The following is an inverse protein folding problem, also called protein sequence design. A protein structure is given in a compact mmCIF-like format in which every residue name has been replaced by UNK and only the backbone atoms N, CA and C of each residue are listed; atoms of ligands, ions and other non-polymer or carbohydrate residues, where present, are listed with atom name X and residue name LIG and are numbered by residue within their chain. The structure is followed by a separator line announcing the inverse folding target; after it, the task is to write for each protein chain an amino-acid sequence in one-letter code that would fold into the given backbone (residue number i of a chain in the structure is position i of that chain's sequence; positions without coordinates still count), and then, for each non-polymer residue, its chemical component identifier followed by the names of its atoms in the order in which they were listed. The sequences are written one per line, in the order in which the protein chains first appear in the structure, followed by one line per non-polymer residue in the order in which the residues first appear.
data_IF_428197824564
#
_entry.id   IF_428197824564
#
_cell.length_a   1.000
_cell.length_b   1.000
_cell.length_c   1.000
_cell.angle_alpha   90.00
_cell.angle_beta   90.00
_cell.angle_gamma   90.00
#
_symmetry.space_group_name_H-M   'P 1'
#
loop_
_entity.id
_entity.type
_entity.pdbx_description
1 polymer ?
#
# COMPACT_ATOMS: atom_id res chain seq x y z
N UNK A 1 -19.24 -35.76 3.36
CA UNK A 1 -18.03 -35.40 2.59
C UNK A 1 -17.15 -36.88 1.99
N UNK A 2 -17.15 -37.07 1.25
CA UNK A 2 -15.88 -37.46 0.47
C UNK A 2 -14.01 -37.22 1.45
N UNK A 3 -13.76 -38.16 2.00
CA UNK A 3 -12.10 -37.38 2.98
C UNK A 3 -11.36 -36.70 1.71
N UNK A 4 -11.23 -37.05 0.64
CA UNK A 4 -10.61 -36.64 -0.15
C UNK A 4 -10.69 -35.42 -1.06
N UNK A 5 -12.35 -35.02 -1.21
CA UNK A 5 -12.27 -33.44 -1.18
C UNK A 5 -12.39 -32.56 -0.14
N UNK A 6 -12.81 -33.09 0.87
CA UNK A 6 -12.49 -32.19 2.14
C UNK A 6 -10.92 -31.94 2.21
N UNK A 7 -10.35 -32.86 2.04
CA UNK A 7 -8.50 -32.44 1.93
C UNK A 7 -7.92 -31.45 0.77
N UNK A 8 -8.96 -31.98 -0.64
CA UNK A 8 -8.03 -31.02 -1.24
C UNK A 8 -8.74 -29.52 -1.26
N UNK A 9 -9.88 -29.17 -0.59
CA UNK A 9 -10.84 -28.11 -0.54
C UNK A 9 -9.88 -27.13 0.97
N UNK A 10 -9.57 -27.87 1.64
CA UNK A 10 -8.69 -26.87 2.77
C UNK A 10 -7.60 -27.17 2.42
N UNK A 11 -6.60 -27.48 1.46
CA UNK A 11 -5.78 -27.45 1.25
C UNK A 11 -5.09 -26.27 -0.14
N UNK A 12 -6.32 -25.99 -0.53
CA UNK A 12 -7.16 -25.63 -1.97
C UNK A 12 -7.02 -23.79 -1.09
N UNK A 13 -7.59 -23.61 0.24
CA UNK A 13 -8.04 -22.69 0.97
C UNK A 13 -7.04 -22.07 1.76
N UNK A 14 -6.04 -23.17 2.09
CA UNK A 14 -4.90 -22.78 2.97
C UNK A 14 -3.95 -21.48 1.82
N UNK A 15 -4.15 -22.15 0.15
CA UNK A 15 -2.79 -21.53 -0.93
C UNK A 15 -3.86 -20.34 -0.76
N UNK A 16 -4.94 -20.03 -1.01
CA UNK A 16 -5.57 -18.94 -0.83
C UNK A 16 -5.29 -18.27 0.40
N UNK A 17 -5.37 -18.62 1.22
CA UNK A 17 -4.86 -17.59 2.55
C UNK A 17 -3.87 -17.04 2.42
N UNK A 18 -2.62 -17.62 2.19
CA UNK A 18 -1.09 -17.59 1.89
C UNK A 18 -1.47 -16.30 1.06
N UNK A 19 -1.96 -16.18 -0.23
CA UNK A 19 -2.49 -15.14 -1.34
C UNK A 19 -2.57 -14.24 -0.91
N UNK A 20 -4.38 -14.10 -0.15
CA UNK A 20 -4.95 -13.38 0.25
C UNK A 20 -3.77 -12.55 1.38
N UNK A 21 -3.06 -13.19 2.58
CA UNK A 21 -2.26 -12.52 3.06
C UNK A 21 -1.49 -11.27 2.69
N UNK A 22 -0.33 -11.93 1.24
CA UNK A 22 0.52 -11.27 0.53
C UNK A 22 0.08 -10.48 -0.20
N UNK A 23 -1.23 -10.14 -0.53
CA UNK A 23 -2.38 -9.53 -1.34
C UNK A 23 -2.37 -8.37 -0.17
N UNK A 24 -3.23 -8.53 0.85
CA UNK A 24 -3.49 -7.28 2.06
C UNK A 24 -2.06 -6.15 2.06
N UNK A 25 -0.85 -7.43 2.31
CA UNK A 25 0.29 -6.70 2.67
C UNK A 25 0.87 -5.88 1.52
N UNK A 26 0.59 -6.29 0.39
CA UNK A 26 1.23 -5.46 -0.90
C UNK A 26 0.29 -4.09 -1.12
N UNK A 27 -1.31 -4.55 -0.84
CA UNK A 27 -2.15 -3.41 -0.95
C UNK A 27 -2.07 -2.35 0.03
N UNK A 28 -1.27 -2.33 1.09
CA UNK A 28 -0.83 -1.01 1.75
C UNK A 28 1.06 -0.58 1.98
N UNK A 29 1.72 -1.22 0.88
CA UNK A 29 3.10 -0.90 0.88
C UNK A 29 3.21 0.76 0.19
N UNK A 30 3.94 1.31 1.02
CA UNK A 30 4.55 2.08 0.78
C UNK A 30 4.81 2.81 -0.95
N UNK A 31 4.53 3.63 -1.52
CA UNK A 31 4.92 4.28 -2.65
C UNK A 31 5.72 4.83 -2.60
N UNK A 32 7.14 4.94 -2.84
CA UNK A 32 8.23 5.84 -3.45
C UNK A 32 8.23 5.92 -4.37
N UNK A 33 8.05 7.35 -5.18
CA UNK A 33 8.57 7.88 -6.25
C UNK A 33 9.86 8.89 -6.54
N UNK A 34 10.23 8.88 -7.55
CA UNK A 34 11.66 9.34 -7.67
C UNK A 34 10.96 10.33 -9.05
N UNK A 35 11.45 11.15 -9.32
CA UNK A 35 11.11 12.09 -10.59
C UNK A 35 12.35 13.13 -10.57
N UNK A 36 13.04 13.11 -11.68
CA UNK A 36 14.03 13.96 -12.06
C UNK A 36 13.13 14.95 -13.23
N UNK A 37 12.78 16.49 -12.33
CA UNK A 37 12.10 17.40 -12.74
C UNK A 37 13.31 18.50 -13.84
N UNK A 38 13.02 19.10 -14.90
CA UNK A 38 14.08 19.69 -15.97
C UNK A 38 12.27 21.03 -15.97
N UNK A 39 13.24 21.84 -15.51
CA UNK A 39 12.59 23.31 -15.79
C UNK A 39 13.33 25.05 -15.91
N UNK A 40 12.88 25.53 -16.81
CA UNK A 40 13.15 26.79 -17.40
C UNK A 40 13.18 27.88 -16.30
N UNK A 41 12.87 27.23 -15.02
CA UNK A 41 12.84 28.59 -13.99
C UNK A 41 14.42 28.14 -12.93
N UNK A 42 14.47 29.21 -12.56
CA UNK A 42 15.21 29.29 -11.77
C UNK A 42 15.33 28.00 -10.20
N UNK A 43 16.22 26.98 -10.04
CA UNK A 43 16.01 26.33 -8.73
C UNK A 43 15.64 26.76 -7.86
N UNK A 44 15.51 28.05 -7.42
CA UNK A 44 15.02 28.43 -5.82
C UNK A 44 13.36 28.75 -5.87
N UNK A 45 13.31 28.98 -7.94
CA UNK A 45 11.40 29.34 -7.75
C UNK A 45 10.80 28.32 -7.80
N UNK A 46 11.44 26.92 -8.07
CA UNK A 46 10.79 26.11 -8.91
C UNK A 46 10.26 24.97 -7.50
N UNK A 47 11.85 25.41 -6.62
CA UNK A 47 12.03 24.47 -5.09
C UNK A 47 10.38 25.34 -3.92
N UNK A 48 10.41 26.48 -4.17
CA UNK A 48 9.48 27.05 -3.59
C UNK A 48 8.27 26.66 -3.75
N UNK A 49 7.79 26.46 -5.39
CA UNK A 49 6.40 25.75 -5.90
C UNK A 49 6.22 24.79 -5.41
N UNK A 50 6.94 23.68 -5.26
CA UNK A 50 7.02 22.56 -5.02
C UNK A 50 6.65 22.31 -3.78
N UNK A 51 7.08 22.73 -2.45
CA UNK A 51 7.52 23.10 -1.70
C UNK A 51 5.95 23.23 -0.81
N UNK A 52 5.43 24.55 -1.61
CA UNK A 52 4.35 24.97 -1.40
C UNK A 52 2.95 23.63 -2.00
N UNK A 53 3.11 23.50 -2.89
CA UNK A 53 2.36 22.17 -3.77
C UNK A 53 2.30 21.20 -2.68
N UNK A 54 3.67 20.79 -2.35
CA UNK A 54 3.50 19.42 -1.87
C UNK A 54 2.96 19.35 -0.40
N UNK A 55 3.09 20.92 0.34
CA UNK A 55 2.98 21.38 1.83
C UNK A 55 1.30 21.38 1.69
N UNK A 56 0.25 21.51 0.64
CA UNK A 56 -0.96 21.76 0.39
C UNK A 56 -1.70 20.21 0.32
N UNK A 57 -0.31 19.24 -0.03
CA UNK A 57 -0.95 18.02 0.11
C UNK A 57 -0.65 17.14 1.24
N UNK A 58 -0.02 18.01 2.28
CA UNK A 58 0.29 17.42 3.74
C UNK A 58 2.05 16.53 4.13
N UNK A 59 2.44 16.94 2.96
CA UNK A 59 4.03 16.49 2.23
C UNK A 59 4.83 17.68 3.31
N UNK A 60 5.62 17.00 4.03
CA UNK A 60 6.81 18.05 4.80
C UNK A 60 8.06 17.75 4.43
N UNK A 61 8.87 18.52 4.15
CA UNK A 61 10.70 18.47 4.18
C UNK A 61 11.32 17.40 5.22
N UNK A 62 11.70 16.18 4.69
CA UNK A 62 12.19 14.94 5.96
C UNK A 62 13.53 15.18 5.57
N UNK A 63 14.04 15.17 4.60
CA UNK A 63 15.82 15.42 4.65
C UNK A 63 16.10 16.25 3.23
N UNK A 64 17.13 16.92 3.21
CA UNK A 64 17.91 17.80 1.92
C UNK A 64 18.96 17.33 1.73
N UNK A 65 19.73 16.80 1.00
CA UNK A 65 21.21 16.43 0.26
C UNK A 65 21.68 17.25 -0.85
N UNK A 66 22.50 17.96 -0.14
CA UNK A 66 23.03 18.79 -0.49
C UNK A 66 23.89 18.13 -1.65
N UNK A 67 24.89 17.17 -1.18
CA UNK A 67 25.58 16.83 -1.95
C UNK A 67 25.21 15.66 -3.82
N UNK A 68 23.92 15.59 -3.51
CA UNK A 68 23.27 14.66 -4.62
C UNK A 68 22.14 16.02 -4.88
N UNK A 69 21.88 16.99 -4.68
CA UNK A 69 20.76 17.96 -4.78
C UNK A 69 19.81 17.31 -4.67
N UNK A 70 18.98 16.94 -3.48
CA UNK A 70 18.06 15.80 -3.53
C UNK A 70 17.66 16.29 -2.66
N UNK A 71 15.84 16.62 -2.45
CA UNK A 71 15.05 16.99 -1.51
C UNK A 71 13.97 15.75 -1.39
N UNK A 72 14.41 15.17 0.20
CA UNK A 72 13.03 14.30 0.77
C UNK A 72 12.19 14.84 0.81
N UNK A 73 10.37 14.50 0.53
CA UNK A 73 9.51 15.16 1.30
C UNK A 73 8.63 14.26 1.66
N UNK A 74 8.25 13.79 2.99
CA UNK A 74 7.51 12.89 3.62
C UNK A 74 6.22 13.35 3.67
N UNK A 75 5.23 12.58 3.58
CA UNK A 75 3.78 13.10 4.08
C UNK A 75 2.87 11.75 4.51
N UNK A 76 2.18 11.79 5.50
CA UNK A 76 1.42 11.01 5.72
C UNK A 76 -0.16 11.04 4.82
N UNK A 77 -0.65 10.65 4.20
CA UNK A 77 -1.25 10.66 3.00
C UNK A 77 -2.69 10.12 4.13
N UNK A 78 -3.56 10.80 4.10
CA UNK A 78 -4.78 10.11 4.60
C UNK A 78 -4.75 8.81 3.98
N UNK A 79 -5.34 8.46 4.82
CA UNK A 79 -5.67 6.22 4.35
C UNK A 79 -7.00 6.47 3.73
N UNK A 80 -7.19 5.51 2.29
CA UNK A 80 -8.40 5.47 1.79
C UNK A 80 -9.33 4.80 2.46
N UNK A 81 -10.11 5.23 2.86
CA UNK A 81 -11.40 4.84 3.56
C UNK A 81 -12.04 3.32 2.87
N UNK A 82 -12.40 3.97 1.21
CA UNK A 82 -12.58 2.38 1.11
C UNK A 82 -11.80 1.51 0.63
N UNK A 83 -10.56 1.45 0.54
CA UNK A 83 -9.30 0.40 0.22
C UNK A 83 -9.33 -0.38 1.65
N UNK A 84 -9.56 0.43 3.04
CA UNK A 84 -9.42 -0.24 4.15
C UNK A 84 -10.68 -0.83 4.49
N UNK A 85 -12.06 -0.79 3.85
CA UNK A 85 -13.04 -1.28 4.11
C UNK A 85 -13.36 -2.74 3.17
N UNK A 86 -12.64 -2.41 2.05
CA UNK A 86 -12.65 -3.55 1.13
C UNK A 86 -11.56 -4.70 1.54
N UNK A 87 -10.36 -4.03 1.94
CA UNK A 87 -9.69 -4.87 2.66
C UNK A 87 -9.94 -5.90 3.84
N UNK A 88 -10.96 -4.92 4.78
CA UNK A 88 -11.77 -5.41 5.99
C UNK A 88 -12.62 -6.83 5.22
N UNK A 89 -13.34 -6.66 4.36
CA UNK A 89 -14.49 -7.52 3.76
C UNK A 89 -13.48 -8.61 3.10
N UNK A 90 -12.84 -8.37 2.44
CA UNK A 90 -11.90 -9.33 2.16
C UNK A 90 -11.37 -10.76 3.19
N UNK A 91 -10.29 -9.87 4.30
CA UNK A 91 -9.90 -11.03 4.73
C UNK A 91 -11.03 -11.64 5.89
N UNK A 92 -12.23 -10.93 5.72
CA UNK A 92 -13.14 -11.44 6.88
C UNK A 92 -13.57 -12.75 5.89
N UNK A 93 -14.23 -12.26 4.64
CA UNK A 93 -14.77 -13.50 3.55
C UNK A 93 -13.69 -14.73 3.61
N UNK A 94 -12.35 -14.47 3.71
CA UNK A 94 -11.15 -15.35 3.66
C UNK A 94 -11.02 -15.81 5.16
N UNK A 95 -11.24 -15.30 6.38
CA UNK A 95 -11.43 -15.75 7.37
C UNK A 95 -12.45 -17.06 7.57
N UNK A 96 -14.21 -16.47 7.25
CA UNK A 96 -15.25 -17.22 7.03
C UNK A 96 -14.78 -18.79 6.28
N UNK A 97 -14.48 -18.58 5.21
CA UNK A 97 -13.98 -19.76 4.48
C UNK A 97 -13.58 -20.44 5.27
N UNK A 98 -12.28 -20.07 5.48
CA UNK A 98 -11.10 -21.42 6.46
C UNK A 98 -12.19 -21.81 7.80
N UNK A 99 -13.00 -20.79 8.36
CA UNK A 99 -13.75 -21.68 9.44
C UNK A 99 -14.94 -22.58 9.04
N UNK A 100 -15.31 -22.45 8.00
CA UNK A 100 -16.03 -23.04 7.24
C UNK A 100 -15.54 -24.66 6.95
N UNK A 101 -14.22 -24.44 6.11
CA UNK A 101 -13.82 -25.41 5.88
C UNK A 101 -13.47 -26.38 6.86
N UNK A 102 -13.22 -26.22 7.77
CA UNK A 102 -12.81 -26.65 9.40
C UNK A 102 -13.59 -27.22 10.31
N UNK A 103 -15.03 -26.56 10.52
CA UNK A 103 -16.04 -26.66 10.79
C UNK A 103 -16.91 -27.97 10.19
N UNK A 104 -16.34 -28.62 9.13
CA UNK A 104 -17.29 -29.18 7.88
C UNK A 104 -16.44 -31.12 8.37
#
# INVERSE_FOLDING_TARGET
MNTTILASTLWLTLLLAVGLFFFIRASVKDRIQQVKLASPETEESLLNQLKQYFYQRAYQVAAVDAATNQVTFQGIVRPSWFLAIFLTVLAACGILCLSLVLSI
#
